data_IF_383912161797
#
_entry.id   IF_383912161797
#
_cell.length_a   1.000
_cell.length_b   1.000
_cell.length_c   1.000
_cell.angle_alpha   90.00
_cell.angle_beta   90.00
_cell.angle_gamma   90.00
#
_symmetry.space_group_name_H-M   'P 1'
#
loop_
_entity.id
_entity.type
_entity.pdbx_description
1 polymer ?
#
# COMPACT_ATOMS: atom_id res chain seq x y z
N UNK A 1 -11.41 22.44 3.02
CA UNK A 1 -11.30 21.46 3.51
C UNK A 1 -10.40 20.24 3.11
N UNK A 2 -9.68 19.35 2.83
CA UNK A 2 -9.16 17.83 2.62
C UNK A 2 -9.57 18.10 4.13
N UNK A 3 -10.61 16.70 3.30
CA UNK A 3 -11.05 15.52 4.83
C UNK A 3 -10.25 14.25 5.18
N UNK A 4 -9.72 13.88 4.19
CA UNK A 4 -8.32 12.31 3.83
C UNK A 4 -7.12 12.73 2.92
N UNK A 5 -6.32 12.78 3.24
CA UNK A 5 -4.93 12.69 2.43
C UNK A 5 -4.32 11.19 2.28
N UNK A 6 -3.85 11.17 0.99
CA UNK A 6 -3.62 9.67 0.50
C UNK A 6 -1.78 9.88 -0.35
N UNK A 7 -1.17 9.15 0.51
CA UNK A 7 0.39 8.93 0.14
C UNK A 7 0.27 8.25 -1.26
N UNK A 8 0.42 8.86 -2.74
CA UNK A 8 0.23 8.50 -3.80
C UNK A 8 2.02 8.39 -4.35
N UNK A 9 2.36 6.81 -4.31
CA UNK A 9 3.79 6.47 -4.76
C UNK A 9 3.63 5.62 -5.86
N UNK A 10 5.31 6.11 -6.70
CA UNK A 10 5.53 5.43 -7.65
C UNK A 10 7.01 6.17 -8.44
N UNK A 11 7.18 5.07 -9.55
CA UNK A 11 8.32 6.08 -10.15
C UNK A 11 7.77 6.97 -11.26
N UNK A 12 8.13 8.35 -10.71
CA UNK A 12 7.85 9.83 -11.15
C UNK A 12 9.08 9.82 -12.62
N UNK A 13 9.76 9.36 -13.18
CA UNK A 13 10.68 9.26 -14.11
C UNK A 13 9.93 8.64 -15.35
N UNK A 14 9.36 7.56 -15.02
CA UNK A 14 8.79 6.53 -16.36
C UNK A 14 7.06 6.64 -16.21
N UNK A 15 6.59 7.60 -15.10
CA UNK A 15 5.13 7.25 -15.29
C UNK A 15 4.28 8.42 -14.76
N UNK A 16 5.31 9.73 -14.69
CA UNK A 16 4.99 10.87 -14.40
C UNK A 16 3.17 11.30 -14.49
N UNK A 17 3.04 11.05 -15.58
CA UNK A 17 1.76 11.31 -16.35
C UNK A 17 0.47 10.50 -15.67
N UNK A 18 0.99 9.22 -15.75
CA UNK A 18 -0.04 8.40 -14.68
C UNK A 18 -0.32 8.76 -13.44
N UNK A 19 0.78 8.86 -12.80
CA UNK A 19 0.76 9.24 -11.38
C UNK A 19 -0.01 10.84 -11.30
N UNK A 20 0.88 11.41 -11.72
CA UNK A 20 0.09 12.89 -11.71
C UNK A 20 -1.27 13.24 -12.27
N UNK A 21 -2.28 12.25 -13.13
CA UNK A 21 -3.37 11.83 -13.32
C UNK A 21 -4.40 11.27 -11.90
N UNK A 22 -3.78 10.28 -11.05
CA UNK A 22 -4.18 10.10 -9.72
C UNK A 22 -4.30 10.64 -9.11
N UNK A 23 -3.22 11.72 -8.64
CA UNK A 23 -3.27 12.88 -7.60
C UNK A 23 -4.19 13.96 -8.15
N UNK A 24 -4.49 14.53 -9.25
CA UNK A 24 -5.64 14.99 -9.87
C UNK A 24 -7.10 14.18 -9.64
N UNK A 25 -7.16 13.01 -9.77
CA UNK A 25 -8.52 12.57 -9.55
C UNK A 25 -8.61 12.33 -8.22
N UNK A 26 -7.60 12.52 -6.73
CA UNK A 26 -7.79 12.28 -6.11
C UNK A 26 -8.00 13.75 -5.46
N UNK A 27 -7.61 14.89 -5.93
CA UNK A 27 -7.89 16.41 -5.43
C UNK A 27 -9.29 16.79 -5.96
N UNK A 28 -9.74 15.81 -7.19
CA UNK A 28 -11.19 16.62 -7.46
C UNK A 28 -12.24 16.00 -6.80
N UNK A 29 -12.16 14.85 -6.16
CA UNK A 29 -12.88 14.60 -5.22
C UNK A 29 -13.01 14.94 -4.30
N UNK A 30 -11.85 16.18 -3.36
CA UNK A 30 -11.79 16.71 -2.39
C UNK A 30 -10.82 16.04 -1.78
N UNK A 31 -10.17 15.31 -1.64
CA UNK A 31 -8.65 14.28 -0.71
C UNK A 31 -7.37 15.59 -1.17
N UNK A 32 -6.69 15.12 -0.17
CA UNK A 32 -5.17 15.73 0.04
C UNK A 32 -4.18 14.41 -0.72
N UNK A 33 -3.08 15.23 -1.30
CA UNK A 33 -2.36 14.22 -1.79
C UNK A 33 -1.28 14.48 -1.55
N UNK A 34 -0.04 13.68 -1.02
CA UNK A 34 1.79 13.42 -0.72
C UNK A 34 1.80 12.72 -1.60
N UNK A 35 2.55 13.35 -2.63
CA UNK A 35 3.35 12.62 -3.63
C UNK A 35 4.75 12.16 -3.34
N UNK A 36 5.22 10.81 -3.98
CA UNK A 36 6.46 10.48 -3.35
C UNK A 36 7.27 9.12 -4.52
N UNK A 37 8.21 10.42 -4.56
CA UNK A 37 9.30 9.36 -6.20
C UNK A 37 10.08 8.42 -5.34
N UNK A 38 9.71 7.54 -6.15
CA UNK A 38 10.70 6.17 -6.18
C UNK A 38 11.32 5.93 -7.18
N UNK A 39 11.66 6.80 -8.16
CA UNK A 39 12.59 6.59 -9.25
C UNK A 39 13.49 6.56 -8.64
N UNK A 40 14.70 5.97 -9.70
CA UNK A 40 16.05 5.73 -9.88
C UNK A 40 17.37 6.59 -10.13
N UNK A 41 16.61 6.24 -11.93
CA UNK A 41 17.96 6.95 -13.03
C UNK A 41 17.53 8.44 -13.33
N UNK A 42 15.78 8.56 -13.72
CA UNK A 42 15.55 9.63 -14.34
C UNK A 42 14.86 10.66 -13.02
N UNK A 43 14.34 11.91 -13.71
CA UNK A 43 13.45 13.46 -12.23
C UNK A 43 12.32 12.86 -13.27
N UNK A 44 11.27 13.25 -12.41
CA UNK A 44 9.83 13.69 -12.38
C UNK A 44 9.88 15.03 -13.27
N UNK A 45 8.84 15.65 -13.72
CA UNK A 45 8.46 16.95 -14.79
C UNK A 45 8.29 17.99 -14.11
N UNK A 46 7.88 17.46 -12.62
CA UNK A 46 7.14 18.74 -11.48
C UNK A 46 7.62 17.64 -10.26
N UNK A 47 8.60 18.73 -9.44
CA UNK A 47 9.01 18.06 -7.99
C UNK A 47 7.84 17.32 -7.24
N UNK A 48 8.04 16.17 -6.69
CA UNK A 48 6.90 15.45 -6.17
C UNK A 48 7.17 16.05 -4.35
N UNK A 49 6.16 16.24 -4.02
CA UNK A 49 6.30 16.31 -2.15
C UNK A 49 7.49 15.56 -1.49
N UNK A 50 7.73 14.69 -1.69
CA UNK A 50 8.80 13.35 -1.29
C UNK A 50 9.56 12.98 -2.69
N UNK A 51 10.86 14.34 -2.04
CA UNK A 51 11.83 13.08 -3.68
C UNK A 51 12.62 11.89 -3.38
N UNK A 52 13.28 11.03 -4.39
CA UNK A 52 13.75 10.12 -4.40
C UNK A 52 15.32 10.01 -3.50
N UNK A 53 15.77 11.59 -3.55
CA UNK A 53 16.89 11.42 -2.31
C UNK A 53 16.45 11.02 -1.33
N UNK A 54 15.31 11.77 -0.54
CA UNK A 54 14.75 11.75 0.55
C UNK A 54 14.01 10.72 0.94
N UNK A 55 13.76 9.63 0.05
CA UNK A 55 12.84 8.30 0.18
C UNK A 55 14.29 7.45 0.32
N UNK A 56 15.81 7.51 -0.52
CA UNK A 56 16.63 6.73 -0.37
C UNK A 56 17.50 7.03 1.07
N UNK A 57 17.46 8.26 1.35
CA UNK A 57 17.77 8.79 2.49
C UNK A 57 17.61 7.92 4.26
N UNK A 58 16.52 8.24 4.01
CA UNK A 58 14.77 7.45 4.74
C UNK A 58 15.21 5.83 4.94
N UNK A 59 15.65 4.96 3.81
CA UNK A 59 16.21 4.03 3.28
C UNK A 59 17.57 3.60 4.51
N UNK A 60 18.73 4.76 4.82
CA UNK A 60 19.78 4.90 5.33
C UNK A 60 20.38 4.54 3.95
N UNK A 61 20.38 4.89 2.77
CA UNK A 61 21.14 5.01 1.82
C UNK A 61 21.19 6.48 0.72
N UNK A 62 21.91 6.22 -0.54
CA UNK A 62 21.37 7.39 -1.32
C UNK A 62 21.10 6.93 -2.95
N UNK A 63 20.26 8.07 -3.27
CA UNK A 63 20.29 7.30 -4.98
C UNK A 63 21.32 7.30 -5.65
N UNK A 64 22.70 8.06 -5.35
CA UNK A 64 23.77 7.73 -5.61
C UNK A 64 24.12 6.37 -5.95
N UNK A 65 24.28 5.85 -4.40
CA UNK A 65 24.48 4.18 -4.21
C UNK A 65 23.50 3.15 -4.54
N UNK A 66 21.93 3.57 -4.92
CA UNK A 66 20.93 2.76 -5.98
C UNK A 66 21.87 2.71 -7.05
N UNK A 67 22.33 3.69 -8.05
CA UNK A 67 22.25 4.06 -9.56
C UNK A 67 23.91 3.13 -9.53
N UNK A 68 25.12 3.35 -8.63
CA UNK A 68 26.13 2.65 -8.49
C UNK A 68 26.09 1.23 -8.31
N UNK A 69 24.97 0.59 -7.90
CA UNK A 69 24.98 -0.69 -7.49
C UNK A 69 24.63 -1.76 -9.40
N UNK A 70 23.90 -0.89 -9.76
CA UNK A 70 24.22 -1.38 -11.62
C UNK A 70 23.28 -2.50 -11.76
N UNK A 71 22.50 -2.85 -10.23
CA UNK A 71 21.56 -3.36 -9.94
C UNK A 71 19.89 -3.62 -9.98
N UNK A 72 18.77 -3.76 -10.78
CA UNK A 72 17.86 -3.02 -10.31
C UNK A 72 17.07 -3.35 -9.66
N UNK A 73 17.21 -4.64 -9.02
CA UNK A 73 16.60 -5.67 -7.70
C UNK A 73 17.26 -4.66 -6.86
N UNK A 74 18.19 -4.14 -6.41
CA UNK A 74 19.57 -3.77 -5.23
C UNK A 74 19.05 -2.08 -5.48
N UNK A 75 18.76 -1.77 -6.52
CA UNK A 75 18.30 -0.21 -6.34
C UNK A 75 16.88 0.20 -5.90
N UNK A 76 15.83 -1.26 -6.74
CA UNK A 76 14.66 -0.84 -5.63
C UNK A 76 14.78 -1.70 -4.54
N UNK A 77 15.17 -2.20 -3.66
CA UNK A 77 15.18 -2.63 -2.77
C UNK A 77 15.70 -1.28 -1.48
N UNK A 78 16.47 -0.64 -1.81
CA UNK A 78 16.92 0.52 -1.49
C UNK A 78 15.54 1.45 -1.55
N UNK A 79 15.24 1.78 -2.56
CA UNK A 79 14.15 2.72 -2.43
C UNK A 79 12.76 2.15 -1.59
N UNK A 80 12.71 0.73 -1.74
CA UNK A 80 11.33 -0.26 -1.04
C UNK A 80 11.36 0.04 0.61
N UNK A 81 13.08 0.44 0.82
CA UNK A 81 13.60 0.44 2.55
C UNK A 81 13.20 1.68 2.87
N UNK A 82 13.36 2.69 2.48
CA UNK A 82 13.29 3.97 2.15
C UNK A 82 11.80 4.80 2.46
N UNK A 83 11.00 4.02 1.30
CA UNK A 83 9.64 4.56 1.18
C UNK A 83 8.85 3.65 2.03
N UNK A 84 9.23 2.63 2.28
CA UNK A 84 8.19 1.98 3.65
C UNK A 84 8.61 2.55 4.46
N UNK A 85 10.09 2.96 5.38
CA UNK A 85 9.84 4.46 6.40
C UNK A 85 9.36 4.94 6.22
N UNK A 86 8.96 6.49 5.06
CA UNK A 86 8.65 7.32 4.59
C UNK A 86 7.04 7.13 4.90
N UNK A 87 6.72 6.16 4.61
CA UNK A 87 5.53 5.78 4.46
C UNK A 87 4.64 6.00 5.77
N UNK A 88 5.52 5.35 6.64
CA UNK A 88 5.16 4.61 7.91
C UNK A 88 5.14 5.93 8.98
N UNK A 89 5.84 6.94 8.93
CA UNK A 89 6.25 7.79 9.38
C UNK A 89 5.29 9.10 9.03
N UNK A 90 4.79 9.09 8.10
CA UNK A 90 3.53 10.12 7.68
C UNK A 90 2.71 9.54 8.07
N UNK A 91 1.97 8.47 8.39
CA UNK A 91 0.97 7.58 8.71
C UNK A 91 1.29 7.96 10.50
N UNK A 92 1.86 7.93 10.81
CA UNK A 92 2.43 8.07 12.46
C UNK A 92 2.15 9.26 12.68
N UNK A 93 2.64 10.40 11.80
CA UNK A 93 2.33 12.02 12.08
C UNK A 93 0.84 12.38 11.89
N UNK A 94 0.15 11.53 11.72
CA UNK A 94 -1.15 12.42 10.77
C UNK A 94 -0.80 12.44 9.72
N UNK A 95 -0.04 12.40 9.02
CA UNK A 95 0.02 13.29 7.50
C UNK A 95 -0.53 12.82 6.32
N UNK A 96 -1.26 11.15 6.58
CA UNK A 96 -1.91 10.36 5.62
C UNK A 96 -2.47 9.74 5.86
N UNK A 97 -3.89 9.26 5.30
CA UNK A 97 -4.83 8.41 5.79
C UNK A 97 -4.94 7.36 5.32
N UNK A 98 -3.98 7.22 3.98
CA UNK A 98 -4.20 5.88 3.75
C UNK A 98 -2.86 5.95 2.34
N UNK A 99 -2.70 5.17 1.71
CA UNK A 99 -1.46 4.54 0.06
C UNK A 99 -1.75 3.70 -0.98
N UNK A 100 -1.84 4.66 -1.86
CA UNK A 100 -1.70 4.07 -3.43
C UNK A 100 -0.44 3.81 -4.06
N UNK A 101 0.06 2.67 -4.61
CA UNK A 101 0.95 2.52 -5.19
C UNK A 101 1.00 2.28 -6.65
N UNK A 102 1.48 2.67 -7.54
CA UNK A 102 1.60 2.74 -9.20
C UNK A 102 2.72 1.53 -9.53
N UNK A 103 2.02 0.72 -10.30
CA UNK A 103 3.73 0.03 -10.71
C UNK A 103 3.73 -1.18 -11.50
N UNK A 104 4.93 -1.15 -12.32
CA UNK A 104 5.04 -2.91 -13.10
C UNK A 104 5.67 -3.86 -12.07
N UNK A 105 6.43 -4.60 -13.02
CA UNK A 105 6.01 -5.64 -11.24
C UNK A 105 7.80 -5.14 -10.46
N UNK A 106 9.07 -4.61 -11.06
CA UNK A 106 9.70 -3.98 -9.83
C UNK A 106 8.97 -3.27 -8.80
N UNK A 107 7.82 -2.02 -9.43
CA UNK A 107 7.19 -1.29 -9.02
C UNK A 107 5.98 -2.03 -7.75
N UNK A 108 5.77 -3.45 -7.82
CA UNK A 108 4.68 -3.74 -7.64
C UNK A 108 5.42 -4.42 -5.92
N UNK A 109 6.36 -4.91 -6.61
CA UNK A 109 7.38 -5.57 -5.24
C UNK A 109 7.95 -4.74 -4.61
N UNK A 110 8.46 -3.15 -4.77
CA UNK A 110 8.68 -2.36 -3.81
C UNK A 110 6.88 -1.87 -2.75
N UNK A 111 5.95 -1.90 -3.49
CA UNK A 111 4.29 -1.81 -3.16
C UNK A 111 4.25 -2.78 -1.86
N UNK A 112 4.91 -4.03 -2.10
CA UNK A 112 4.12 -5.13 -1.09
C UNK A 112 5.11 -4.50 0.40
N UNK A 113 6.08 -4.12 0.08
CA UNK A 113 7.08 -3.57 1.35
C UNK A 113 6.43 -2.83 1.72
N UNK A 114 5.90 -1.49 0.84
CA UNK A 114 5.49 -0.30 1.33
C UNK A 114 4.23 -0.71 2.31
N UNK A 115 3.21 -1.15 1.44
CA UNK A 115 1.78 -2.11 2.60
C UNK A 115 2.15 -2.49 3.17
N UNK A 116 3.07 -3.75 3.70
CA UNK A 116 3.64 -4.32 4.83
C UNK A 116 4.04 -3.39 5.98
N UNK A 117 4.49 -2.38 5.71
CA UNK A 117 5.38 -1.06 7.02
C UNK A 117 4.23 -0.37 7.41
N UNK A 118 3.05 -0.45 6.86
CA UNK A 118 1.42 -0.19 7.19
C UNK A 118 0.78 -0.67 8.20
N UNK A 119 0.00 -0.47 9.69
CA UNK A 119 -0.50 -1.41 10.75
C UNK A 119 -2.20 -1.56 9.80
N UNK A 120 -2.65 -2.94 10.19
CA UNK A 120 -3.78 -3.18 9.92
C UNK A 120 -4.81 -1.73 9.95
N UNK A 121 -5.72 -2.08 9.24
CA UNK A 121 -6.96 -0.98 9.07
C UNK A 121 -6.80 0.70 8.60
N UNK A 122 -5.13 0.49 8.20
CA UNK A 122 -4.41 1.67 7.11
C UNK A 122 -4.93 1.02 5.43
N UNK A 123 -5.83 1.63 4.77
CA UNK A 123 -6.11 1.90 3.61
C UNK A 123 -4.65 1.67 2.83
N UNK A 124 -4.76 0.10 2.29
CA UNK A 124 -3.29 0.07 1.32
C UNK A 124 -3.61 -0.26 -0.38
N UNK A 125 -3.37 0.53 -0.91
CA UNK A 125 -4.21 0.09 -3.01
C UNK A 125 -2.61 0.02 -3.56
N UNK A 126 -2.99 -1.33 -4.25
CA UNK A 126 -1.65 -1.41 -5.49
C UNK A 126 -2.33 -1.47 -6.59
N UNK A 127 -1.68 -0.55 -7.68
CA UNK A 127 -2.53 -0.55 -9.05
C UNK A 127 -1.58 -1.22 -9.39
N UNK A 128 -1.25 -2.44 -10.28
CA UNK A 128 -0.06 -2.74 -10.86
C UNK A 128 -0.80 -3.44 -12.06
N UNK A 129 0.60 -4.17 -12.74
CA UNK A 129 0.52 -4.66 -14.31
C UNK A 129 0.62 -6.76 -14.13
N UNK A 130 1.01 -6.12 -12.65
CA UNK A 130 0.88 -7.76 -12.13
C UNK A 130 0.05 -8.54 -11.37
N UNK A 131 -1.09 -7.49 -10.84
CA UNK A 131 -1.96 -7.77 -9.99
C UNK A 131 -2.53 -9.44 -10.11
N UNK A 132 -2.75 -10.05 -9.04
CA UNK A 132 -3.29 -11.22 -8.97
C UNK A 132 -2.21 -12.19 -9.70
N UNK A 133 -1.22 -11.83 -10.12
CA UNK A 133 -0.23 -13.01 -10.61
C UNK A 133 0.35 -14.40 -9.66
N UNK A 134 0.70 -15.21 -10.25
CA UNK A 134 1.05 -16.26 -9.48
C UNK A 134 3.24 -15.95 -9.75
N UNK A 135 3.42 -15.12 -9.95
CA UNK A 135 4.56 -14.40 -9.10
C UNK A 135 4.63 -13.59 -7.99
N UNK A 136 3.79 -13.14 -7.21
CA UNK A 136 3.25 -12.81 -5.93
C UNK A 136 3.46 -13.80 -4.87
N UNK A 137 4.31 -13.72 -4.57
CA UNK A 137 4.06 -14.82 -2.89
C UNK A 137 3.63 -14.42 -1.66
N UNK A 138 2.13 -15.54 -1.82
CA UNK A 138 1.54 -14.90 -1.10
C UNK A 138 1.72 -14.51 0.45
N UNK A 139 3.09 -14.95 0.93
CA UNK A 139 3.56 -14.62 2.59
C UNK A 139 3.71 -13.05 2.48
N UNK A 140 3.78 -12.57 1.16
CA UNK A 140 4.45 -10.77 1.08
C UNK A 140 3.10 -10.04 0.98
N UNK A 141 1.82 -10.46 1.08
CA UNK A 141 0.73 -9.91 0.81
C UNK A 141 0.64 -9.16 2.46
N UNK A 142 0.73 -8.53 2.72
CA UNK A 142 0.13 -7.22 3.65
C UNK A 142 -1.62 -7.80 4.36
N UNK A 143 -1.96 -8.16 5.74
CA UNK A 143 -3.29 -8.29 6.10
C UNK A 143 -3.86 -7.06 5.54
N UNK A 144 -5.04 -6.98 4.27
CA UNK A 144 -6.22 -6.22 4.37
C UNK A 144 -5.63 -5.56 3.12
N UNK A 145 -4.72 -5.69 2.29
CA UNK A 145 -4.12 -5.37 0.78
C UNK A 145 -5.34 -5.12 -0.05
N UNK A 146 -4.94 -4.06 -0.85
CA UNK A 146 -6.31 -4.16 -2.37
C UNK A 146 -5.65 -3.86 -3.18
N UNK A 147 -5.65 -5.19 -4.51
CA UNK A 147 -5.07 -4.96 -5.56
C UNK A 147 -5.63 -4.23 -6.68
N UNK A 148 -5.49 -3.70 -7.59
CA UNK A 148 -6.20 -3.52 -8.63
C UNK A 148 -5.50 -3.80 -10.25
N UNK A 149 -5.85 -5.05 -10.66
CA UNK A 149 -4.90 -5.25 -12.29
C UNK A 149 -5.29 -4.09 -13.14
N UNK A 150 -4.04 -2.99 -13.87
CA UNK A 150 -3.63 -2.31 -14.27
C UNK A 150 -4.29 -2.70 -15.82
N UNK A 151 -5.35 -2.71 -16.44
CA UNK A 151 -5.32 -3.33 -17.66
C UNK A 151 -4.80 -2.24 -19.02
N UNK A 152 -3.90 -2.48 -20.07
CA UNK A 152 -3.90 -1.31 -20.66
C UNK A 152 -2.40 -0.45 -20.74
N UNK A 153 -1.31 0.09 -19.01
CA UNK A 153 -1.01 0.60 -18.02
C UNK A 153 0.53 0.26 -18.50
N UNK A 154 0.94 -0.29 -19.89
CA UNK A 154 2.73 -0.71 -20.04
C UNK A 154 3.08 0.80 -19.97
N UNK A 155 2.99 1.44 -21.24
CA UNK A 155 3.02 3.00 -21.32
C UNK A 155 2.00 4.35 -21.75
N UNK A 156 1.67 5.42 -21.00
CA UNK A 156 1.41 6.44 -21.14
C UNK A 156 0.34 6.40 -20.86
N UNK A 157 -0.75 7.47 -20.76
CA UNK A 157 -2.22 8.17 -20.42
C UNK A 157 -2.89 7.75 -21.63
N UNK A 158 -4.02 6.05 -21.78
CA UNK A 158 -5.15 6.48 -22.63
C UNK A 158 -5.96 6.28 -21.77
N UNK A 159 -7.38 5.97 -22.97
CA UNK A 159 -8.45 5.96 -21.82
C UNK A 159 -8.73 4.98 -21.29
N UNK A 160 -8.22 3.70 -21.29
CA UNK A 160 -8.22 2.09 -20.36
C UNK A 160 -7.20 2.65 -19.26
N UNK A 161 -6.10 3.07 -19.48
CA UNK A 161 -5.54 3.77 -18.10
C UNK A 161 -6.09 4.30 -17.45
N UNK A 162 -7.08 5.39 -18.09
CA UNK A 162 -7.69 6.55 -17.41
C UNK A 162 -9.17 5.85 -16.57
N UNK A 163 -9.07 4.88 -17.04
CA UNK A 163 -10.77 4.22 -16.12
C UNK A 163 -10.04 3.44 -15.29
N UNK A 164 -8.99 2.82 -15.18
CA UNK A 164 -8.83 2.16 -14.05
C UNK A 164 -8.10 2.92 -12.73
N UNK A 165 -6.92 4.16 -13.40
CA UNK A 165 -6.87 5.17 -12.41
C UNK A 165 -7.58 5.56 -11.63
N UNK A 166 -8.92 6.30 -12.67
CA UNK A 166 -9.68 6.87 -11.50
C UNK A 166 -10.45 6.11 -10.39
N UNK A 167 -10.64 4.78 -10.89
CA UNK A 167 -11.57 3.78 -10.21
C UNK A 167 -10.48 3.50 -8.96
N UNK A 168 -9.08 3.22 -8.77
CA UNK A 168 -8.49 3.28 -7.61
C UNK A 168 -8.41 4.55 -7.04
N UNK A 169 -8.27 5.79 -7.38
CA UNK A 169 -8.34 7.30 -7.09
C UNK A 169 -10.10 7.01 -6.19
N UNK A 170 -10.77 6.87 -6.63
CA UNK A 170 -11.80 6.76 -6.05
C UNK A 170 -12.42 5.86 -4.77
N UNK A 171 -11.33 4.61 -5.09
CA UNK A 171 -11.57 3.36 -4.00
C UNK A 171 -10.47 4.05 -2.82
N UNK A 172 -9.04 4.49 -2.90
CA UNK A 172 -8.35 4.54 -1.85
C UNK A 172 -9.06 6.03 -1.38
N UNK A 173 -9.66 6.92 -1.50
CA UNK A 173 -10.00 7.92 -0.82
C UNK A 173 -11.85 7.57 -0.23
N UNK A 174 -11.96 6.44 -0.75
CA UNK A 174 -13.52 6.23 -0.32
C UNK A 174 -12.90 5.08 0.82
N UNK A 175 -12.14 4.54 0.60
CA UNK A 175 -11.66 3.90 1.93
C UNK A 175 -11.23 4.36 3.08
N UNK A 176 -10.02 5.79 2.61
CA UNK A 176 -9.88 6.33 3.75
C UNK A 176 -10.81 6.91 4.46
N UNK A 177 -11.99 7.07 3.94
CA UNK A 177 -13.07 7.72 4.41
C UNK A 177 -13.73 7.20 5.29
N UNK A 178 -14.23 5.92 5.06
CA UNK A 178 -15.14 4.94 5.53
C UNK A 178 -14.38 4.04 6.71
N UNK A 179 -13.40 3.81 6.36
CA UNK A 179 -12.76 2.63 7.38
C UNK A 179 -12.94 2.83 9.04
N UNK A 180 -12.82 1.69 9.48
CA UNK A 180 -13.09 1.80 10.81
C UNK A 180 -11.98 1.05 11.58
N UNK A 181 -10.76 1.68 12.24
CA UNK A 181 -9.71 1.69 12.35
C UNK A 181 -10.08 0.19 13.95
N UNK A 182 -9.08 -0.90 13.22
CA UNK A 182 -8.95 -2.07 14.39
C UNK A 182 -9.38 -0.95 16.33
N UNK A 183 -10.22 -1.85 16.76
CA UNK A 183 -9.94 -1.27 18.44
C UNK A 183 -8.55 -1.81 18.89
N UNK A 184 -8.84 -1.38 20.43
CA UNK A 184 -7.12 -1.72 20.95
C UNK A 184 -7.88 -1.76 22.52
N UNK A 185 -9.22 -1.28 23.07
CA UNK A 185 -9.47 -1.13 24.32
C UNK A 185 -9.77 -2.72 25.10
N UNK A 186 -9.24 -3.92 24.26
CA UNK A 186 -9.55 -5.12 24.60
C UNK A 186 -8.20 -5.62 24.70
N UNK A 187 -7.57 -6.98 25.45
CA UNK A 187 -7.05 -7.90 25.05
C UNK A 187 -7.15 -8.80 23.62
N UNK A 188 -6.40 -8.77 22.97
CA UNK A 188 -6.94 -10.22 21.75
C UNK A 188 -6.31 -10.89 21.80
N UNK A 189 -7.40 -12.06 21.65
CA UNK A 189 -7.09 -13.50 21.49
C UNK A 189 -7.27 -14.10 20.16
N UNK A 190 -6.11 -14.35 19.13
CA UNK A 190 -6.11 -15.23 17.69
C UNK A 190 -6.29 -16.25 18.55
N UNK A 191 -7.24 -17.30 17.22
CA UNK A 191 -7.71 -18.74 17.19
C UNK A 191 -7.76 -19.21 15.70
N UNK A 192 -7.27 -20.04 15.70
CA UNK A 192 -7.08 -20.76 14.46
C UNK A 192 -7.83 -21.78 14.37
N UNK A 193 -8.77 -22.00 13.35
CA UNK A 193 -10.04 -23.11 13.03
C UNK A 193 -9.89 -23.24 11.39
N UNK A 194 -10.30 -24.84 11.36
CA UNK A 194 -10.69 -25.16 10.16
C UNK A 194 -11.84 -24.89 9.78
N UNK A 195 -12.63 -24.16 10.64
CA UNK A 195 -13.96 -23.55 10.63
C UNK A 195 -15.28 -24.42 11.11
N UNK A 196 -16.58 -24.57 11.49
CA UNK A 196 -17.50 -25.11 12.68
C UNK A 196 -18.15 -26.47 11.98
N UNK A 197 -17.48 -26.90 10.56
CA UNK A 197 -17.70 -27.94 10.21
C UNK A 197 -16.98 -29.23 10.26
N UNK A 198 -15.31 -28.83 10.45
CA UNK A 198 -14.48 -29.47 10.94
C UNK A 198 -14.09 -29.14 12.71
N UNK A 199 -14.03 -28.15 13.27
CA UNK A 199 -13.69 -27.79 14.06
C UNK A 199 -14.80 -26.93 15.28
N UNK A 200 -15.14 -27.84 16.39
CA UNK A 200 -16.35 -27.10 16.69
C UNK A 200 -16.09 -25.79 18.51
N UNK A 201 -14.73 -25.85 18.72
CA UNK A 201 -14.48 -25.63 19.54
C UNK A 201 -14.08 -23.61 19.92
N UNK A 202 -14.37 -23.34 18.81
CA UNK A 202 -14.89 -21.59 18.90
C UNK A 202 -16.17 -21.43 19.09
N UNK A 203 -16.84 -22.15 18.57
CA UNK A 203 -18.53 -21.62 19.10
C UNK A 203 -18.66 -21.50 20.09
N UNK A 204 -17.84 -21.91 20.96
CA UNK A 204 -17.84 -22.22 23.04
C UNK A 204 -16.96 -21.14 22.98
N UNK A 205 -15.94 -21.58 22.62
CA UNK A 205 -14.28 -20.55 23.39
C UNK A 205 -14.61 -19.28 23.10
N UNK A 206 -15.51 -18.43 21.65
CA UNK A 206 -15.65 -17.23 21.29
C UNK A 206 -16.00 -16.44 23.00
N UNK A 207 -17.91 -16.82 22.59
CA UNK A 207 -18.38 -15.92 23.82
C UNK A 207 -18.09 -16.23 25.07
N UNK A 208 -17.32 -17.23 25.67
CA UNK A 208 -16.91 -17.70 26.87
C UNK A 208 -15.58 -16.46 27.39
N UNK A 209 -14.97 -16.18 26.58
CA UNK A 209 -13.30 -15.53 26.30
C UNK A 209 -14.06 -14.15 26.11
N UNK A 210 -15.27 -13.74 25.25
CA UNK A 210 -15.64 -12.54 25.06
C UNK A 210 -16.32 -11.69 26.79
N UNK A 211 -17.20 -13.12 27.42
CA UNK A 211 -17.51 -12.41 28.52
C UNK A 211 -16.51 -12.22 29.97
N UNK A 212 -15.33 -12.78 29.65
CA UNK A 212 -13.76 -12.14 30.36
C UNK A 212 -13.55 -11.40 30.15
N UNK A 213 -13.78 -10.46 29.06
CA UNK A 213 -13.31 -9.46 29.02
C UNK A 213 -12.19 -9.25 27.38
N UNK A 214 -12.01 -10.25 26.78
CA UNK A 214 -10.92 -10.79 25.86
C UNK A 214 -11.81 -10.01 24.52
N UNK A 215 -10.80 -9.45 23.58
CA UNK A 215 -11.52 -9.74 21.90
C UNK A 215 -11.30 -11.13 21.00
N UNK A 216 -11.77 -11.45 20.43
CA UNK A 216 -11.87 -12.92 19.81
C UNK A 216 -11.70 -12.58 18.24
N UNK A 217 -10.33 -13.36 17.22
CA UNK A 217 -10.46 -12.86 16.07
C UNK A 217 -9.80 -14.80 15.86
N UNK A 218 -11.04 -14.80 14.61
CA UNK A 218 -10.44 -16.25 14.53
C UNK A 218 -10.38 -16.31 12.99
N UNK A 219 -9.01 -17.44 12.85
CA UNK A 219 -8.31 -17.19 11.72
C UNK A 219 -8.45 -18.95 11.05
N UNK A 220 -8.48 -18.91 10.11
CA UNK A 220 -9.03 -20.12 8.76
C UNK A 220 -7.63 -20.95 8.91
N UNK A 221 -7.08 -21.57 9.12
CA UNK A 221 -5.73 -22.53 9.53
C UNK A 221 -5.42 -23.06 7.95
N UNK A 222 -5.08 -22.38 6.79
CA UNK A 222 -4.97 -22.92 5.82
C UNK A 222 -3.97 -22.25 5.13
N UNK A 223 -3.21 -21.41 5.34
CA UNK A 223 -2.12 -20.91 5.45
C UNK A 223 -1.91 -19.62 5.73
N UNK A 224 -2.57 -18.52 4.87
CA UNK A 224 -2.63 -17.11 5.10
C UNK A 224 -3.76 -16.55 5.86
N UNK A 225 -4.15 -17.95 6.67
CA UNK A 225 -5.18 -17.43 7.83
C UNK A 225 -4.77 -16.94 9.37
#
# INVERSE_FOLDING_TARGET
MTDKTILVVGTYDTKDAELNYLCDRIRAMGGGVVSMDVSVLGDPSIPTDISKHTVAKAGGSSIQAAIDSGDENIAMQIMANGASAQALDLYQSGTIDGVIVLGGTMGTDLALDVCSALPLGVPKYVVSTVSFSAMLPPERLAADIQMILWAGGLYGLNSICKSSLSQAAGAVLGAARAVEPPRRDRPLIGMTSFGKTILHYMVTLKPALEDRGFEVAVFHATGMG
#
